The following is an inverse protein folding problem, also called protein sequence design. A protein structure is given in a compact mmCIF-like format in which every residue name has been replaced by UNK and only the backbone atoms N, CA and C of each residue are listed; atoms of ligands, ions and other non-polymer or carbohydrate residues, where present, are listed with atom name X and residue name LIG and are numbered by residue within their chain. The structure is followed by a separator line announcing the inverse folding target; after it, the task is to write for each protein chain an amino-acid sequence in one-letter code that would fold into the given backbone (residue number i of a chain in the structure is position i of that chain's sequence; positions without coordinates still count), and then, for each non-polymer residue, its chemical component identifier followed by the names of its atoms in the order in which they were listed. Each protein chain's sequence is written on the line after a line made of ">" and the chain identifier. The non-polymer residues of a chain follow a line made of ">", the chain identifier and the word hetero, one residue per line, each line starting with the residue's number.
data_IF_421491393171
#
_entry.id   IF_421491393171
#
_cell.length_a   1.000
_cell.length_b   1.000
_cell.length_c   1.000
_cell.angle_alpha   90.00
_cell.angle_beta   90.00
_cell.angle_gamma   90.00
#
_symmetry.space_group_name_H-M   'P 1'
#
loop_
_entity.id
_entity.type
_entity.pdbx_description
1 polymer ?
#
# COMPACT_ATOMS: atom_id res chain seq x y z
N UNK A 1 -21.39 -24.22 -14.77
CA UNK A 1 -22.98 -23.74 -14.56
C UNK A 1 -22.75 -22.02 -13.34
N UNK A 2 -22.14 -21.08 -14.24
CA UNK A 2 -22.65 -19.89 -13.21
C UNK A 2 -23.70 -19.48 -13.66
N UNK A 3 -24.78 -19.20 -12.30
CA UNK A 3 -25.51 -18.58 -11.96
C UNK A 3 -25.45 -17.34 -12.18
N UNK A 4 -26.55 -16.50 -12.48
CA UNK A 4 -25.90 -14.96 -13.27
C UNK A 4 -26.19 -13.96 -11.59
N UNK A 5 -25.50 -14.20 -11.27
CA UNK A 5 -25.30 -13.47 -10.08
C UNK A 5 -26.03 -11.86 -10.05
N UNK A 6 -27.02 -11.73 -9.46
CA UNK A 6 -27.44 -10.48 -9.85
C UNK A 6 -27.26 -9.24 -8.32
N UNK A 7 -26.39 -8.39 -9.29
CA UNK A 7 -26.17 -7.30 -8.51
C UNK A 7 -27.16 -6.70 -8.14
N UNK A 8 -28.29 -6.01 -7.32
CA UNK A 8 -28.74 -4.83 -6.87
C UNK A 8 -27.96 -3.65 -6.36
N UNK A 9 -27.93 -2.31 -7.03
CA UNK A 9 -27.65 -0.85 -6.61
C UNK A 9 -28.52 -0.26 -6.90
N UNK A 10 -28.67 0.68 -5.61
CA UNK A 10 -29.50 1.78 -5.63
C UNK A 10 -28.61 2.80 -5.47
N UNK A 11 -29.24 4.08 -5.98
CA UNK A 11 -29.01 4.98 -5.51
C UNK A 11 -29.96 6.31 -5.46
N UNK A 12 -29.13 7.94 -5.26
CA UNK A 12 -30.48 9.04 -5.25
C UNK A 12 -30.79 9.48 -3.37
N UNK A 13 -31.56 10.58 -3.75
CA UNK A 13 -31.52 10.80 -1.93
C UNK A 13 -32.17 10.13 -1.62
N UNK A 14 -33.54 9.31 -1.98
CA UNK A 14 -34.54 8.78 -1.07
C UNK A 14 -33.60 7.70 -0.38
N UNK A 15 -33.34 6.63 -1.42
CA UNK A 15 -32.32 5.98 -1.17
C UNK A 15 -31.53 6.03 -0.02
N UNK A 16 -30.40 7.09 -0.33
CA UNK A 16 -29.30 7.51 1.00
C UNK A 16 -29.83 8.13 2.04
N UNK A 17 -31.11 8.64 2.18
CA UNK A 17 -31.90 8.97 3.06
C UNK A 17 -32.04 7.41 4.39
N UNK A 18 -32.90 6.68 3.68
CA UNK A 18 -33.09 5.73 4.39
C UNK A 18 -32.04 5.02 4.54
N UNK A 19 -31.11 5.02 3.72
CA UNK A 19 -29.54 4.28 4.12
C UNK A 19 -29.13 4.84 5.51
N UNK A 20 -29.19 6.34 5.72
CA UNK A 20 -28.81 6.98 6.74
C UNK A 20 -29.33 7.00 8.13
N UNK A 21 -30.62 6.86 7.46
CA UNK A 21 -31.80 6.79 8.76
C UNK A 21 -31.94 5.36 9.51
N UNK A 22 -31.27 4.13 8.97
CA UNK A 22 -30.81 3.01 9.72
C UNK A 22 -30.98 3.07 11.13
N UNK A 23 -31.51 2.01 11.99
CA UNK A 23 -31.58 2.25 13.65
C UNK A 23 -30.33 1.48 13.48
N UNK A 24 -29.52 0.47 13.03
CA UNK A 24 -28.40 -0.65 13.41
C UNK A 24 -27.14 0.18 13.00
N UNK A 25 -27.39 1.22 12.87
CA UNK A 25 -26.07 2.03 12.28
C UNK A 25 -25.49 2.39 14.01
N UNK A 26 -24.40 2.85 14.29
CA UNK A 26 -23.60 2.91 15.59
C UNK A 26 -22.28 4.00 15.63
N UNK A 27 -22.38 4.92 16.00
CA UNK A 27 -20.91 5.56 15.80
C UNK A 27 -20.25 5.12 16.94
N UNK A 28 -19.11 4.44 16.68
CA UNK A 28 -18.00 3.99 17.75
C UNK A 28 -17.62 5.55 18.48
N UNK A 29 -17.36 6.66 17.76
CA UNK A 29 -16.81 7.63 18.54
C UNK A 29 -18.29 8.54 19.33
N UNK A 30 -19.23 7.80 19.52
CA UNK A 30 -20.18 8.05 20.38
C UNK A 30 -20.47 7.26 21.69
N UNK A 31 -19.50 6.51 21.91
CA UNK A 31 -19.49 5.54 22.89
C UNK A 31 -19.24 6.17 23.85
N UNK A 32 -20.13 5.74 25.54
CA UNK A 32 -19.35 6.34 26.73
C UNK A 32 -18.35 5.38 27.19
N UNK A 33 -17.61 5.40 27.98
CA UNK A 33 -16.44 5.14 28.21
C UNK A 33 -16.93 3.46 28.89
N UNK A 34 -18.19 3.01 29.09
CA UNK A 34 -18.42 1.62 29.56
C UNK A 34 -19.01 1.07 28.10
N UNK A 35 -19.30 1.59 27.24
CA UNK A 35 -20.07 0.95 26.31
C UNK A 35 -18.95 0.40 25.37
N UNK A 36 -17.81 1.68 25.64
CA UNK A 36 -16.11 1.53 25.03
C UNK A 36 -15.37 -0.33 25.49
N UNK A 37 -15.90 -0.15 27.01
CA UNK A 37 -15.19 -1.55 26.89
C UNK A 37 -15.76 -2.65 26.57
N UNK A 38 -17.52 -2.57 26.71
CA UNK A 38 -17.95 -3.56 26.01
C UNK A 38 -17.87 -4.08 24.80
N UNK A 39 -18.04 -2.54 24.06
CA UNK A 39 -17.60 -3.29 22.94
C UNK A 39 -16.16 -3.89 22.36
N UNK A 40 -15.05 -3.62 23.01
CA UNK A 40 -13.75 -3.61 23.31
C UNK A 40 -13.36 -5.46 23.51
N UNK A 41 -14.73 -5.78 24.65
CA UNK A 41 -14.44 -6.96 24.81
C UNK A 41 -15.47 -8.03 23.95
N UNK A 42 -16.49 -7.55 23.22
CA UNK A 42 -16.73 -7.96 22.11
C UNK A 42 -16.10 -8.36 20.60
N UNK A 43 -15.46 -7.03 20.23
CA UNK A 43 -14.41 -6.85 19.17
C UNK A 43 -13.83 -7.82 19.43
N UNK A 44 -12.59 -8.05 21.03
CA UNK A 44 -11.87 -9.01 21.32
C UNK A 44 -12.62 -10.79 21.13
N UNK A 45 -13.28 -10.72 21.71
CA UNK A 45 -13.98 -12.09 21.25
C UNK A 45 -13.97 -12.44 19.69
N UNK A 46 -14.75 -11.60 19.28
CA UNK A 46 -15.19 -12.33 17.60
C UNK A 46 -13.01 -12.23 16.88
N UNK A 47 -12.44 -11.08 17.31
CA UNK A 47 -10.93 -11.19 16.60
C UNK A 47 -10.11 -12.58 16.82
N UNK A 48 -10.47 -12.96 18.47
CA UNK A 48 -9.54 -13.91 18.29
C UNK A 48 -10.04 -15.03 18.13
N UNK A 49 -11.26 -15.18 17.45
CA UNK A 49 -12.02 -16.67 17.15
C UNK A 49 -11.68 -16.42 15.55
N UNK A 50 -12.14 -15.10 14.78
CA UNK A 50 -12.11 -15.41 13.37
C UNK A 50 -10.96 -15.14 12.52
N UNK A 51 -10.14 -14.25 13.52
CA UNK A 51 -8.80 -13.40 13.01
C UNK A 51 -7.29 -14.72 13.25
N UNK A 52 -6.71 -15.05 12.95
CA UNK A 52 -5.75 -16.03 12.87
C UNK A 52 -3.91 -15.26 13.45
N UNK A 53 -4.12 -13.98 12.59
CA UNK A 53 -3.29 -12.87 13.13
C UNK A 53 -3.45 -12.00 14.04
N UNK A 54 -4.75 -11.69 14.69
CA UNK A 54 -4.77 -10.94 15.84
C UNK A 54 -4.54 -12.08 16.85
N UNK A 55 -5.07 -13.29 16.58
CA UNK A 55 -4.53 -14.10 17.71
C UNK A 55 -3.25 -14.60 17.83
N UNK A 56 -2.00 -15.04 17.14
CA UNK A 56 -0.86 -15.27 16.82
C UNK A 56 -0.64 -13.71 17.31
N UNK A 57 -1.12 -12.77 17.64
CA UNK A 57 -0.47 -11.19 17.93
C UNK A 57 -0.86 -11.66 19.92
N UNK A 58 -1.87 -11.71 20.03
CA UNK A 58 -2.24 -12.31 21.55
C UNK A 58 -1.14 -13.19 21.81
N UNK A 59 -1.19 -13.93 21.29
CA UNK A 59 -0.29 -15.19 21.94
C UNK A 59 1.15 -14.63 22.01
N UNK A 60 1.78 -13.85 21.05
CA UNK A 60 3.05 -13.61 21.47
C UNK A 60 3.17 -12.15 22.67
N UNK A 61 2.35 -11.51 22.78
CA UNK A 61 1.82 -10.94 23.77
C UNK A 61 1.86 -11.32 25.33
N UNK A 62 1.17 -12.63 25.35
CA UNK A 62 1.34 -13.83 26.29
C UNK A 62 2.51 -14.22 26.91
N UNK A 63 3.09 -14.43 26.23
CA UNK A 63 4.29 -14.94 25.81
C UNK A 63 5.62 -14.24 26.84
N UNK A 64 5.56 -12.72 26.28
CA UNK A 64 6.04 -11.64 26.68
C UNK A 64 5.85 -11.18 27.49
N UNK A 65 4.50 -11.12 28.11
CA UNK A 65 3.94 -11.23 29.46
C UNK A 65 4.33 -11.66 30.17
N UNK A 66 3.83 -13.21 30.12
CA UNK A 66 4.45 -14.49 31.37
C UNK A 66 5.96 -14.31 31.24
N UNK A 67 7.30 -13.88 30.59
CA UNK A 67 8.78 -13.90 30.85
C UNK A 67 9.00 -12.56 30.67
N UNK A 68 8.07 -11.48 31.06
CA UNK A 68 8.81 -10.29 31.44
C UNK A 68 10.17 -9.64 32.22
N UNK A 69 10.50 -10.75 33.45
CA UNK A 69 11.21 -10.27 34.02
C UNK A 69 11.85 -10.74 33.49
N UNK A 70 12.68 -12.15 32.63
CA UNK A 70 13.40 -12.78 31.96
C UNK A 70 14.09 -12.22 31.04
N UNK A 71 12.70 -11.62 29.94
CA UNK A 71 13.39 -11.05 28.77
C UNK A 71 13.86 -9.45 29.11
N UNK A 72 13.39 -9.01 30.13
CA UNK A 72 14.11 -7.23 30.64
C UNK A 72 15.15 -7.69 31.17
N UNK A 73 15.94 -9.06 31.78
CA UNK A 73 17.03 -8.95 32.26
C UNK A 73 17.60 -9.44 31.30
N UNK A 74 17.93 -9.86 30.43
CA UNK A 74 18.72 -9.96 29.33
C UNK A 74 19.00 -8.79 28.07
N UNK A 75 17.47 -8.23 27.96
CA UNK A 75 17.80 -7.17 27.04
C UNK A 75 18.71 -6.07 27.95
N UNK A 76 18.32 -5.78 29.19
CA UNK A 76 19.23 -4.67 30.03
C UNK A 76 20.62 -5.50 29.65
N UNK A 77 21.03 -6.71 29.78
CA UNK A 77 22.23 -6.97 30.07
C UNK A 77 22.94 -6.61 28.20
N UNK A 78 22.14 -6.64 27.34
CA UNK A 78 22.46 -7.03 26.13
C UNK A 78 22.31 -5.01 25.61
N UNK A 79 22.07 -4.07 25.85
CA UNK A 79 21.94 -2.77 26.25
C UNK A 79 22.95 -2.30 26.69
N UNK A 80 23.44 -2.84 27.94
CA UNK A 80 24.75 -2.42 28.94
C UNK A 80 25.93 -2.89 27.83
N UNK A 81 26.22 -4.26 27.32
CA UNK A 81 27.24 -4.18 26.66
C UNK A 81 27.33 -3.87 25.19
N UNK A 82 25.98 -3.17 24.39
CA UNK A 82 26.16 -2.71 23.59
C UNK A 82 26.33 -0.87 23.97
N UNK A 83 26.42 -0.18 25.31
CA UNK A 83 27.13 0.53 25.38
C UNK A 83 28.12 1.00 25.70
N UNK A 84 28.93 -0.77 26.24
CA UNK A 84 30.30 -0.73 26.70
C UNK A 84 30.78 -0.63 25.29
N UNK A 85 30.38 -1.61 24.65
CA UNK A 85 30.93 -1.79 23.09
C UNK A 85 31.36 -0.62 22.13
N UNK A 86 30.58 0.49 22.22
CA UNK A 86 30.04 1.52 21.16
C UNK A 86 31.48 2.77 21.87
N UNK A 87 31.78 2.25 23.66
CA UNK A 87 32.95 3.16 23.74
C UNK A 87 34.06 2.74 23.81
N UNK A 88 34.40 1.61 23.44
CA UNK A 88 35.60 0.84 23.14
C UNK A 88 36.27 1.64 21.51
N UNK A 89 38.11 1.69 22.03
CA UNK A 89 38.84 2.02 20.43
C UNK A 89 38.72 1.29 19.41
N UNK A 90 38.04 0.10 19.70
CA UNK A 90 37.58 -0.62 18.22
C UNK A 90 36.50 -0.93 17.32
N UNK A 91 35.56 0.35 18.16
CA UNK A 91 34.70 0.41 17.50
C UNK A 91 34.21 0.79 16.24
N UNK A 92 34.74 2.00 15.71
CA UNK A 92 34.29 2.56 14.48
C UNK A 92 35.28 1.43 13.56
N UNK A 93 35.83 1.22 13.92
CA UNK A 93 36.60 0.22 12.85
C UNK A 93 36.05 -0.89 12.75
N UNK A 94 35.57 -2.04 13.70
CA UNK A 94 34.77 -3.07 13.49
C UNK A 94 33.39 -2.54 12.81
N UNK A 95 33.14 -1.22 12.66
CA UNK A 95 31.34 -0.81 11.97
C UNK A 95 32.00 -0.66 10.98
N UNK A 96 33.39 -0.02 10.47
CA UNK A 96 33.47 0.23 8.99
C UNK A 96 33.56 -1.08 8.79
N UNK A 97 34.48 -1.95 8.93
CA UNK A 97 34.84 -3.36 8.15
C UNK A 97 33.87 -3.91 8.25
N UNK A 98 32.88 -4.11 9.20
CA UNK A 98 31.54 -4.58 8.75
C UNK A 98 30.72 -4.17 7.69
N UNK A 99 30.55 -3.04 7.90
CA UNK A 99 29.62 -2.16 6.45
C UNK A 99 30.75 -2.13 5.35
N UNK A 100 31.80 -2.28 5.25
CA UNK A 100 32.55 -2.59 4.19
C UNK A 100 32.11 -3.75 3.44
N UNK A 101 32.75 -4.60 4.40
CA UNK A 101 32.37 -5.99 4.33
C UNK A 101 30.82 -6.62 3.58
N UNK A 102 29.99 -5.83 4.29
CA UNK A 102 28.40 -5.99 3.67
C UNK A 102 28.18 -5.34 2.69
N UNK A 103 28.97 -4.18 2.00
CA UNK A 103 29.03 -3.71 0.90
C UNK A 103 29.48 -4.59 -0.28
N UNK A 104 30.77 -4.87 -0.13
CA UNK A 104 31.37 -6.21 -0.71
C UNK A 104 30.66 -7.06 -1.19
N UNK A 105 29.79 -8.13 -0.48
CA UNK A 105 29.02 -8.66 -0.79
C UNK A 105 27.61 -8.64 -1.25
N UNK A 106 27.03 -7.55 -1.29
CA UNK A 106 26.09 -6.80 -1.64
C UNK A 106 26.27 -7.09 -3.78
N UNK A 107 27.41 -5.96 -3.54
CA UNK A 107 27.99 -6.30 -5.12
C UNK A 107 28.56 -7.06 -5.45
N UNK A 108 29.17 -8.43 -5.04
CA UNK A 108 29.37 -9.59 -5.51
C UNK A 108 27.68 -10.61 -5.95
N UNK A 109 27.17 -10.38 -5.43
CA UNK A 109 26.20 -10.90 -5.57
C UNK A 109 24.93 -10.50 -6.44
N UNK A 110 25.19 -9.27 -6.40
CA UNK A 110 24.23 -8.33 -7.78
C UNK A 110 25.23 -8.31 -8.94
N UNK A 111 26.44 -8.41 -9.05
CA UNK A 111 27.43 -8.77 -10.07
C UNK A 111 27.20 -10.31 -10.56
N UNK A 112 27.68 -11.03 -9.51
CA UNK A 112 27.19 -12.22 -10.07
C UNK A 112 25.73 -12.73 -10.73
N UNK A 113 24.92 -12.13 -10.05
CA UNK A 113 23.59 -12.59 -11.05
C UNK A 113 23.43 -11.83 -11.91
N UNK A 114 23.95 -10.48 -12.66
CA UNK A 114 23.79 -9.94 -14.05
C UNK A 114 24.44 -10.68 -14.98
N UNK A 115 25.91 -11.22 -14.26
CA UNK A 115 26.31 -12.38 -15.34
C UNK A 115 26.15 -13.65 -15.41
N UNK A 116 24.98 -14.26 -14.41
CA UNK A 116 24.43 -15.58 -15.19
C UNK A 116 23.21 -15.26 -15.86
N UNK A 117 22.16 -13.93 -15.51
CA UNK A 117 21.10 -13.60 -16.87
C UNK A 117 21.62 -13.82 -17.76
N UNK A 118 22.75 -12.99 -18.33
CA UNK A 118 22.83 -12.84 -19.60
C UNK A 118 23.47 -13.75 -19.95
N UNK A 119 24.16 -14.63 -19.67
CA UNK A 119 24.34 -16.61 -20.01
C UNK A 119 22.97 -16.70 -20.58
N UNK A 120 21.86 -16.72 -19.59
CA UNK A 120 20.72 -17.64 -19.63
C UNK A 120 19.78 -16.74 -20.71
N UNK A 121 20.21 -15.55 -21.13
CA UNK A 121 19.32 -14.97 -21.86
C UNK A 121 19.97 -15.26 -23.82
N UNK A 122 21.25 -15.54 -23.42
CA UNK A 122 21.85 -15.72 -24.80
C UNK A 122 21.81 -16.99 -24.99
N UNK A 123 21.55 -18.67 -24.39
CA UNK A 123 20.91 -19.52 -24.19
C UNK A 123 19.66 -19.38 -24.97
N UNK A 124 18.61 -18.59 -24.66
CA UNK A 124 17.28 -18.86 -25.26
C UNK A 124 16.93 -18.41 -25.90
N UNK A 125 17.56 -17.08 -26.92
CA UNK A 125 17.76 -17.14 -27.73
C UNK A 125 18.45 -17.91 -29.55
N UNK A 126 18.97 -18.95 -29.11
CA UNK A 126 19.52 -19.74 -30.09
C UNK A 126 18.87 -21.34 -30.18
N UNK A 127 17.51 -21.39 -30.21
CA UNK A 127 16.56 -22.00 -30.67
C UNK A 127 15.99 -21.61 -31.61
N UNK A 128 15.71 -22.16 -32.63
CA UNK A 128 14.61 -21.91 -33.96
C UNK A 128 15.36 -20.54 -34.69
N UNK A 129 16.31 -20.42 -35.55
CA UNK A 129 16.59 -19.86 -37.06
C UNK A 129 17.07 -20.28 -37.92
N UNK A 130 16.75 -20.93 -38.80
CA UNK A 130 16.98 -21.43 -39.96
C UNK A 130 18.58 -20.36 -40.43
N UNK A 131 19.25 -21.14 -40.84
CA UNK A 131 20.84 -20.43 -41.70
C UNK A 131 20.77 -19.98 -42.92
N UNK A 132 20.35 -18.67 -42.97
CA UNK A 132 20.15 -17.62 -44.42
C UNK A 132 21.67 -18.42 -45.04
N UNK A 133 21.14 -18.42 -46.39
CA UNK A 133 22.86 -18.45 -47.59
C UNK A 133 23.84 -17.66 -47.81
N UNK A 134 25.09 -18.22 -47.51
CA UNK A 134 26.00 -17.04 -47.86
C UNK A 134 26.01 -16.50 -48.45
N UNK A 135 25.15 -15.49 -49.45
CA UNK A 135 25.13 -14.63 -50.90
C UNK A 135 24.88 -13.19 -50.61
N UNK A 136 24.25 -12.82 -49.97
CA UNK A 136 23.77 -11.68 -49.55
C UNK A 136 24.35 -10.93 -47.93
N UNK A 137 25.89 -11.16 -47.67
CA UNK A 137 26.51 -10.31 -46.24
C UNK A 137 27.12 -8.89 -47.22
N UNK A 138 26.92 -8.24 -47.96
CA UNK A 138 27.43 -7.23 -48.42
C UNK A 138 26.84 -6.21 -48.07
N UNK A 139 26.78 -5.08 -47.25
CA UNK A 139 26.12 -3.94 -47.05
C UNK A 139 24.25 -3.99 -46.51
N UNK A 140 24.44 -4.42 -45.09
CA UNK A 140 23.36 -4.43 -44.21
C UNK A 140 23.54 -3.63 -43.50
N UNK A 141 22.63 -2.32 -43.43
CA UNK A 141 23.13 -1.55 -42.17
C UNK A 141 22.36 -2.07 -40.78
N UNK A 142 21.34 -3.11 -40.72
CA UNK A 142 21.21 -3.73 -39.61
C UNK A 142 22.42 -4.61 -39.10
N UNK A 143 22.84 -5.47 -39.73
CA UNK A 143 24.24 -6.26 -39.27
C UNK A 143 25.39 -5.49 -38.57
N UNK A 144 25.58 -3.92 -38.98
CA UNK A 144 26.61 -3.13 -38.12
C UNK A 144 25.96 -2.77 -37.09
N UNK A 145 25.00 -2.17 -36.80
CA UNK A 145 24.30 -2.13 -35.76
C UNK A 145 24.15 -3.20 -34.35
N UNK A 146 23.39 -4.06 -35.13
CA UNK A 146 23.81 -5.17 -34.51
C UNK A 146 24.77 -5.60 -33.98
N UNK A 147 26.23 -5.89 -34.44
CA UNK A 147 27.86 -5.62 -34.64
C UNK A 147 28.34 -4.47 -33.10
N UNK A 148 27.59 -3.41 -33.36
CA UNK A 148 27.95 -2.27 -32.29
C UNK A 148 27.10 -2.68 -31.19
N UNK A 149 25.91 -3.26 -30.96
CA UNK A 149 25.50 -3.78 -29.82
C UNK A 149 26.25 -4.70 -28.79
N UNK A 150 26.35 -5.85 -29.72
CA UNK A 150 27.14 -6.89 -29.22
C UNK A 150 28.47 -6.56 -28.72
N UNK A 151 29.19 -5.46 -29.61
CA UNK A 151 30.33 -5.22 -28.90
C UNK A 151 30.60 -4.47 -27.43
N UNK A 152 29.60 -3.42 -27.68
CA UNK A 152 28.86 -2.44 -26.24
C UNK A 152 28.50 -3.84 -25.03
N UNK A 153 27.87 -4.69 -25.54
CA UNK A 153 27.40 -5.83 -24.35
C UNK A 153 28.56 -6.45 -23.71
N UNK A 154 29.37 -7.06 -24.93
CA UNK A 154 31.00 -8.13 -24.37
C UNK A 154 31.79 -6.85 -23.54
N UNK A 155 31.89 -5.56 -23.87
CA UNK A 155 32.68 -4.73 -22.59
C UNK A 155 31.59 -4.37 -21.90
N UNK A 156 30.45 -4.47 -21.64
CA UNK A 156 30.11 -4.16 -20.38
C UNK A 156 30.21 -5.50 -19.39
N UNK A 157 30.23 -6.85 -20.35
CA UNK A 157 30.30 -8.06 -19.28
C UNK A 157 31.73 -8.14 -18.82
N UNK A 158 32.76 -7.92 -19.73
CA UNK A 158 33.86 -7.92 -19.24
C UNK A 158 34.28 -7.08 -18.12
N UNK A 159 33.70 -5.74 -17.93
CA UNK A 159 33.87 -4.71 -17.04
C UNK A 159 33.06 -5.11 -15.67
N UNK A 160 32.04 -5.68 -16.10
CA UNK A 160 31.35 -6.21 -14.56
C UNK A 160 31.98 -7.55 -13.87
N UNK A 161 32.92 -8.76 -14.68
CA UNK A 161 33.21 -9.44 -14.95
C UNK A 161 34.79 -9.09 -13.92
N UNK A 162 35.74 -8.21 -14.55
CA UNK A 162 36.80 -7.54 -14.02
C UNK A 162 36.18 -7.50 -12.63
N UNK A 163 35.37 -6.16 -12.23
CA UNK A 163 34.80 -5.83 -11.14
C UNK A 163 34.56 -7.22 -9.90
N UNK A 164 33.96 -7.38 -10.75
CA UNK A 164 33.26 -8.81 -9.74
C UNK A 164 34.98 -9.82 -9.32
N UNK A 165 35.68 -9.60 -10.01
CA UNK A 165 37.36 -10.39 -9.68
C UNK A 165 37.91 -9.67 -8.30
N UNK A 166 37.88 -7.97 -8.32
CA UNK A 166 38.29 -7.00 -7.87
C UNK A 166 37.58 -7.33 -6.33
N UNK A 167 36.13 -7.06 -6.22
CA UNK A 167 35.56 -7.30 -5.18
C UNK A 167 35.91 -8.67 -4.28
N UNK A 168 36.12 -9.94 -5.03
CA UNK A 168 36.37 -11.18 -4.41
C UNK A 168 37.63 -10.87 -4.26
N UNK A 169 38.49 -10.48 -4.37
CA UNK A 169 40.00 -10.19 -4.05
C UNK A 169 40.11 -9.46 -2.80
N UNK A 170 39.08 -8.69 -2.50
CA UNK A 170 38.64 -7.83 -1.38
C UNK A 170 38.04 -8.38 -0.17
N UNK A 171 36.86 -9.28 -0.62
CA UNK A 171 36.01 -9.79 0.83
C UNK A 171 37.29 -10.36 1.58
N UNK A 172 38.16 -11.26 1.10
CA UNK A 172 39.15 -12.14 2.16
C UNK A 172 39.75 -11.68 3.23
N UNK A 173 40.69 -10.31 2.88
CA UNK A 173 41.69 -9.45 3.78
C UNK A 173 40.14 -8.62 4.62
N UNK A 174 39.16 -7.99 4.11
CA UNK A 174 38.80 -7.83 5.08
C UNK A 174 37.63 -8.67 6.17
N UNK A 175 37.21 -9.78 5.64
CA UNK A 175 37.06 -10.75 6.66
C UNK A 175 38.22 -11.55 7.58
N UNK A 176 39.24 -11.37 7.39
CA UNK A 176 40.62 -11.63 8.13
C UNK A 176 40.81 -10.42 9.45
N UNK A 177 40.86 -9.28 8.32
CA UNK A 177 41.04 -8.14 9.34
C UNK A 177 39.98 -8.17 10.88
N UNK A 178 38.76 -7.81 9.96
CA UNK A 178 37.01 -7.76 11.09
C UNK A 178 37.45 -8.80 12.00
N UNK A 179 37.65 -10.26 11.59
CA UNK A 179 37.76 -11.79 12.23
C UNK A 179 39.02 -11.14 13.57
N UNK A 180 39.73 -10.90 13.00
CA UNK A 180 40.97 -10.61 14.04
C UNK A 180 40.69 -9.53 15.37
N UNK A 181 39.97 -8.32 14.73
CA UNK A 181 39.27 -7.10 15.80
C UNK A 181 38.71 -7.74 16.68
N UNK A 182 37.26 -8.41 15.77
CA UNK A 182 36.31 -9.18 16.39
C UNK A 182 37.03 -10.45 17.89
N UNK A 183 38.32 -11.20 17.55
CA UNK A 183 38.90 -11.71 18.59
C UNK A 183 39.87 -11.29 19.59
N UNK A 184 40.07 -9.77 19.49
CA UNK A 184 41.34 -9.27 20.09
C UNK A 184 40.13 -8.04 21.22
N UNK A 185 38.91 -7.77 20.56
CA UNK A 185 37.96 -7.02 21.40
C UNK A 185 37.07 -7.46 22.45
N UNK A 186 37.38 -7.53 23.51
CA UNK A 186 36.68 -7.85 24.64
C UNK A 186 35.14 -7.55 24.69
N UNK A 187 34.88 -6.71 24.71
CA UNK A 187 33.59 -5.53 24.51
C UNK A 187 32.63 -6.17 23.47
N UNK A 188 33.30 -6.33 22.25
CA UNK A 188 33.04 -6.81 20.95
C UNK A 188 31.79 -8.58 21.31
N UNK A 189 33.04 -9.31 22.10
CA UNK A 189 32.84 -10.55 22.49
C UNK A 189 31.81 -10.66 23.54
N UNK A 190 31.58 -9.90 24.66
CA UNK A 190 30.40 -9.69 25.36
C UNK A 190 29.10 -9.26 24.80
N UNK A 191 29.55 -8.15 23.66
CA UNK A 191 28.05 -7.88 23.29
C UNK A 191 27.41 -9.11 22.24
N UNK A 192 28.29 -9.81 21.88
CA UNK A 192 27.88 -11.21 20.87
C UNK A 192 27.37 -12.19 22.14
N UNK A 193 27.68 -12.27 22.93
CA UNK A 193 27.56 -13.52 24.13
C UNK A 193 26.37 -12.86 24.55
N UNK A 194 26.16 -11.91 24.93
CA UNK A 194 24.42 -10.96 25.28
C UNK A 194 23.24 -11.17 24.21
N UNK A 195 23.89 -10.62 23.00
CA UNK A 195 22.75 -11.05 21.77
C UNK A 195 22.72 -12.47 21.60
N UNK A 196 23.06 -13.13 21.24
CA UNK A 196 22.91 -14.55 21.58
C UNK A 196 22.03 -15.15 23.18
N UNK A 197 22.14 -14.74 24.19
CA UNK A 197 21.68 -14.89 25.19
C UNK A 197 20.25 -14.37 25.17
N UNK A 198 19.78 -13.40 24.35
CA UNK A 198 18.74 -12.34 23.91
C UNK A 198 17.79 -13.92 23.18
N UNK A 199 18.40 -14.35 22.11
CA UNK A 199 17.65 -14.98 20.86
C UNK A 199 17.83 -16.57 21.66
N UNK A 200 18.46 -16.70 22.20
CA UNK A 200 18.90 -18.43 23.51
C UNK A 200 17.03 -18.17 24.26
N UNK A 201 17.15 -17.28 24.98
CA UNK A 201 15.93 -16.81 25.63
C UNK A 201 14.68 -16.60 25.01
N UNK A 202 14.80 -16.26 23.59
CA UNK A 202 13.46 -15.96 22.96
C UNK A 202 13.30 -17.20 21.85
N UNK A 203 14.23 -18.31 22.05
CA UNK A 203 14.01 -19.30 21.47
C UNK A 203 12.84 -20.60 22.52
N UNK A 204 14.26 -20.05 23.95
CA UNK A 204 13.47 -21.01 24.69
C UNK A 204 12.20 -20.82 25.56
N UNK A 205 11.81 -19.67 25.34
CA UNK A 205 10.17 -19.27 25.48
C UNK A 205 9.43 -19.40 24.65
N UNK A 206 9.46 -19.98 23.63
CA UNK A 206 9.20 -19.96 22.06
C UNK A 206 8.59 -18.98 21.31
N UNK A 207 9.33 -18.00 21.65
CA UNK A 207 9.25 -16.50 21.20
C UNK A 207 9.41 -16.73 19.70
N UNK A 208 10.86 -16.73 19.34
CA UNK A 208 11.37 -16.84 17.73
C UNK A 208 10.17 -17.51 17.11
N UNK A 209 9.52 -18.79 17.56
CA UNK A 209 8.33 -19.47 16.64
C UNK A 209 7.25 -19.03 16.71
N UNK A 210 6.72 -18.47 17.54
CA UNK A 210 5.42 -17.81 17.74
C UNK A 210 5.69 -16.25 16.51
N UNK A 211 6.58 -15.95 16.43
CA UNK A 211 6.93 -14.79 15.13
C UNK A 211 7.41 -14.93 14.21
N UNK A 212 7.82 -15.99 13.97
CA UNK A 212 7.92 -16.52 12.33
C UNK A 212 6.36 -17.24 11.82
N UNK A 213 5.87 -17.76 12.54
CA UNK A 213 4.42 -18.11 12.63
C UNK A 213 3.57 -16.97 11.90
N UNK A 214 3.93 -15.87 12.65
CA UNK A 214 2.78 -14.52 12.52
C UNK A 214 3.14 -13.74 10.76
N UNK A 215 4.78 -13.92 10.57
CA UNK A 215 5.59 -13.82 9.31
C UNK A 215 4.70 -14.83 8.61
N UNK A 216 4.47 -16.05 8.51
CA UNK A 216 4.01 -16.68 7.50
C UNK A 216 2.71 -16.66 7.53
N UNK A 217 1.51 -16.03 8.74
CA UNK A 217 0.14 -15.61 8.49
C UNK A 217 0.48 -14.10 7.45
N UNK A 218 1.35 -13.41 7.56
CA UNK A 218 1.00 -12.70 6.61
C UNK A 218 1.39 -12.68 5.23
N UNK A 219 2.12 -13.61 5.25
CA UNK A 219 2.43 -14.33 3.27
C UNK A 219 1.38 -14.53 2.97
N UNK A 220 0.86 -15.56 4.00
CA UNK A 220 -0.49 -16.20 3.30
C UNK A 220 -2.07 -14.93 2.92
N UNK A 221 -1.98 -14.19 3.80
CA UNK A 221 -3.44 -13.30 4.26
C UNK A 221 -3.26 -12.17 2.98
N UNK A 222 -2.16 -11.89 2.54
CA UNK A 222 -1.38 -11.17 1.18
C UNK A 222 -1.55 -11.39 0.06
N UNK A 223 -1.43 -13.11 -0.33
CA UNK A 223 -2.24 -13.60 -1.24
C UNK A 223 -3.71 -13.80 -1.31
N UNK A 224 -4.64 -14.30 0.44
CA UNK A 224 -6.28 -14.38 -0.29
C UNK A 224 -6.43 -12.71 -0.50
N UNK A 225 -6.35 -11.91 -0.31
CA UNK A 225 -6.88 -10.33 -0.14
C UNK A 225 -6.85 -9.89 -1.56
N UNK A 226 -5.84 -10.34 -2.27
CA UNK A 226 -6.06 -10.47 -3.93
C UNK A 226 -7.30 -10.79 -4.67
N UNK A 227 -7.35 -11.69 -4.35
CA UNK A 227 -8.64 -12.69 -4.62
C UNK A 227 -9.78 -11.62 -4.37
N UNK A 228 -10.06 -11.60 -3.46
CA UNK A 228 -11.83 -11.13 -2.57
C UNK A 228 -11.90 -9.28 -3.34
N UNK A 229 -10.67 -8.72 -3.45
CA UNK A 229 -10.71 -7.28 -4.33
C UNK A 229 -10.87 -7.31 -5.87
N UNK A 230 -10.53 -8.02 -6.76
CA UNK A 230 -10.57 -8.27 -7.67
C UNK A 230 -12.27 -8.30 -8.31
N UNK A 231 -13.02 -9.43 -7.33
CA UNK A 231 -14.36 -9.71 -7.63
C UNK A 231 -15.30 -8.23 -7.37
N UNK A 232 -14.65 -7.35 -6.24
CA UNK A 232 -16.06 -6.21 -5.97
C UNK A 232 -15.31 -5.18 -7.07
N UNK A 233 -14.17 -5.46 -7.91
CA UNK A 233 -13.25 -4.19 -8.77
C UNK A 233 -14.70 -4.32 -10.24
N UNK A 234 -15.20 -5.98 -10.49
CA UNK A 234 -15.64 -6.52 -11.35
C UNK A 234 -17.46 -6.04 -11.30
N UNK A 235 -17.69 -6.19 -9.58
CA UNK A 235 -19.01 -5.60 -9.64
C UNK A 235 -19.00 -4.38 -9.86
N UNK A 236 -18.13 -3.51 -9.22
CA UNK A 236 -18.24 -1.98 -9.11
C UNK A 236 -18.03 -1.52 -10.75
N UNK A 237 -17.07 -2.36 -12.10
CA UNK A 237 -17.17 -1.61 -13.04
C UNK A 237 -19.18 -2.09 -13.88
N UNK A 238 -19.53 -3.28 -13.43
CA UNK A 238 -20.74 -3.85 -13.85
C UNK A 238 -22.10 -3.03 -13.75
N UNK A 239 -21.88 -2.22 -12.38
CA UNK A 239 -22.64 -0.79 -11.88
C UNK A 239 -22.25 0.36 -12.66
N UNK A 240 -20.79 0.93 -12.66
CA UNK A 240 -20.65 2.24 -13.51
C UNK A 240 -21.45 1.97 -14.80
N UNK A 241 -21.28 0.57 -15.88
CA UNK A 241 -21.71 -0.02 -17.03
C UNK A 241 -23.08 0.84 -17.03
N UNK A 242 -23.58 0.20 -16.31
CA UNK A 242 -25.44 -0.01 -16.51
C UNK A 242 -26.10 1.16 -15.61
N UNK A 243 -25.68 1.94 -14.80
CA UNK A 243 -26.23 3.05 -14.15
C UNK A 243 -25.86 4.33 -14.09
N UNK A 244 -24.30 4.08 -14.59
CA UNK A 244 -23.72 5.91 -14.20
C UNK A 244 -23.38 6.59 -15.72
N UNK A 245 -23.00 5.27 -16.88
CA UNK A 245 -22.32 5.34 -18.10
C UNK A 245 -23.39 5.90 -19.26
N UNK A 246 -24.79 5.47 -19.12
CA UNK A 246 -25.59 6.18 -19.99
C UNK A 246 -26.15 7.31 -19.94
N UNK A 247 -26.52 7.55 -18.41
CA UNK A 247 -26.62 9.38 -18.23
C UNK A 247 -25.15 10.05 -18.40
N UNK A 248 -24.25 9.80 -18.36
CA UNK A 248 -22.66 10.48 -19.34
C UNK A 248 -22.74 10.68 -20.45
N UNK A 249 -23.03 9.58 -21.18
CA UNK A 249 -22.52 9.45 -22.41
C UNK A 249 -23.95 10.41 -23.19
N UNK A 250 -25.20 11.05 -22.25
CA UNK A 250 -25.93 12.05 -22.67
C UNK A 250 -25.44 13.13 -23.82
N UNK A 251 -25.95 13.14 -24.95
CA UNK A 251 -25.20 14.08 -26.07
C UNK A 251 -23.23 13.68 -26.73
N UNK A 252 -23.13 12.51 -26.42
CA UNK A 252 -21.91 11.80 -26.53
C UNK A 252 -22.08 10.78 -27.61
N UNK A 253 -21.14 9.71 -28.11
CA UNK A 253 -21.40 8.84 -28.66
C UNK A 253 -21.19 7.94 -27.99
N UNK A 254 -21.93 6.67 -27.13
CA UNK A 254 -21.36 5.71 -26.41
C UNK A 254 -20.60 5.05 -26.30
N UNK A 255 -20.24 4.48 -28.05
CA UNK A 255 -19.12 3.75 -28.29
C UNK A 255 -17.93 4.67 -27.96
N UNK A 256 -17.43 5.93 -27.44
CA UNK A 256 -16.29 6.47 -27.25
C UNK A 256 -16.39 7.13 -26.05
N UNK A 257 -17.43 6.25 -24.81
CA UNK A 257 -17.15 6.25 -23.42
C UNK A 257 -16.77 5.47 -23.27
N UNK A 258 -15.26 5.06 -21.96
CA UNK A 258 -14.73 4.42 -21.75
C UNK A 258 -13.95 4.66 -20.01
N UNK A 259 -14.30 3.38 -19.48
CA UNK A 259 -14.05 3.25 -18.09
C UNK A 259 -12.70 2.57 -17.60
N UNK A 260 -11.59 3.10 -17.28
CA UNK A 260 -10.78 2.59 -17.13
C UNK A 260 -10.17 2.70 -15.64
N UNK A 261 -9.11 1.83 -15.41
CA UNK A 261 -9.09 1.06 -13.86
C UNK A 261 -7.51 1.24 -13.54
N UNK A 262 -7.60 1.55 -11.89
CA UNK A 262 -6.05 1.99 -11.55
C UNK A 262 -5.34 2.82 -12.68
N UNK A 263 -5.93 4.02 -12.54
CA UNK A 263 -5.15 5.12 -13.53
C UNK A 263 -4.33 5.56 -12.37
N UNK A 264 -3.43 5.83 -12.16
CA UNK A 264 -2.09 6.26 -11.56
C UNK A 264 -1.85 7.72 -12.12
N UNK A 265 -1.20 7.58 -13.80
CA UNK A 265 -0.80 8.64 -14.12
C UNK A 265 0.62 8.98 -13.88
N UNK A 266 1.22 8.97 -12.85
CA UNK A 266 2.38 9.04 -12.09
C UNK A 266 2.44 9.84 -11.20
N UNK A 267 1.36 10.19 -10.57
CA UNK A 267 0.71 10.75 -8.94
C UNK A 267 1.54 10.17 -7.99
N UNK A 268 2.04 11.35 -7.17
CA UNK A 268 2.79 10.94 -5.55
C UNK A 268 1.87 10.04 -4.99
N UNK A 269 0.75 10.10 -4.55
CA UNK A 269 0.16 9.97 -3.48
C UNK A 269 -1.00 8.98 -3.53
N UNK A 270 -1.21 8.41 -5.12
CA UNK A 270 -2.68 8.58 -5.34
C UNK A 270 -2.78 7.41 -7.03
N UNK A 271 -4.22 6.68 -6.75
CA UNK A 271 -4.40 5.83 -7.87
C UNK A 271 -6.37 6.58 -7.47
N UNK A 272 -7.11 6.42 -9.13
CA UNK A 272 -7.74 6.76 -8.87
C UNK A 272 -8.54 5.03 -9.57
N UNK A 273 -9.56 4.96 -8.55
CA UNK A 273 -9.80 3.28 -8.88
C UNK A 273 -10.48 2.82 -10.25
N UNK A 274 -11.26 4.10 -10.40
CA UNK A 274 -12.14 4.35 -11.82
C UNK A 274 -12.27 5.55 -12.20
N UNK A 275 -11.94 5.50 -14.03
CA UNK A 275 -11.84 6.72 -14.34
C UNK A 275 -12.90 6.50 -15.25
N UNK A 276 -13.86 7.61 -15.78
CA UNK A 276 -14.78 7.50 -17.23
C UNK A 276 -14.61 8.27 -17.68
N UNK A 277 -14.13 7.96 -19.56
CA UNK A 277 -13.70 9.23 -19.89
C UNK A 277 -14.44 9.08 -21.33
N UNK A 278 -14.21 10.30 -21.90
CA UNK A 278 -14.81 10.14 -23.56
C UNK A 278 -13.42 10.48 -24.50
N UNK A 279 -13.43 9.18 -25.39
CA UNK A 279 -11.97 8.97 -26.63
C UNK A 279 -12.30 10.33 -27.39
N UNK A 280 -11.40 11.30 -27.55
CA UNK A 280 -11.47 12.18 -29.20
C UNK A 280 -11.55 11.39 -30.24
N UNK A 281 -11.72 12.07 -31.11
CA UNK A 281 -11.67 11.45 -32.58
C UNK A 281 -10.21 11.26 -33.32
N UNK A 282 -9.50 11.80 -32.58
CA UNK A 282 -7.79 11.83 -32.92
C UNK A 282 -7.30 11.12 -31.62
N UNK A 283 -6.50 10.29 -32.42
CA UNK A 283 -5.70 9.56 -31.31
C UNK A 283 -4.97 10.39 -30.25
N UNK A 284 -4.19 11.39 -30.77
CA UNK A 284 -3.07 11.95 -30.08
C UNK A 284 -3.50 13.46 -29.17
N UNK A 285 -5.33 13.40 -29.32
CA UNK A 285 -5.65 14.31 -28.36
C UNK A 285 -5.91 13.74 -26.81
N UNK A 286 -5.99 14.59 -26.02
CA UNK A 286 -6.29 13.89 -24.38
C UNK A 286 -7.56 13.80 -24.51
N UNK A 287 -7.60 12.57 -23.29
CA UNK A 287 -9.11 12.35 -23.24
C UNK A 287 -9.52 13.52 -22.56
N UNK A 288 -11.20 13.31 -22.69
CA UNK A 288 -11.71 14.05 -21.31
C UNK A 288 -12.34 12.80 -20.50
N UNK A 289 -12.08 13.34 -18.49
CA UNK A 289 -12.41 12.77 -18.26
C UNK A 289 -13.95 13.25 -17.52
N UNK A 290 -15.31 12.73 -17.98
CA UNK A 290 -16.33 13.29 -17.33
C UNK A 290 -17.22 12.22 -15.78
N UNK A 291 -16.34 11.46 -15.49
CA UNK A 291 -16.28 10.93 -13.95
C UNK A 291 -15.32 9.92 -13.38
N UNK A 292 -14.99 10.33 -12.33
CA UNK A 292 -14.02 9.32 -11.31
C UNK A 292 -14.91 8.88 -10.47
N UNK A 293 -14.43 7.27 -9.97
CA UNK A 293 -15.42 6.71 -8.98
C UNK A 293 -14.24 5.85 -8.13
N UNK A 294 -14.53 5.91 -6.55
CA UNK A 294 -13.87 5.70 -5.34
C UNK A 294 -14.61 4.39 -5.96
N UNK A 295 -13.95 3.04 -5.55
CA UNK A 295 -14.77 1.76 -5.03
C UNK A 295 -13.94 1.00 -3.52
N UNK A 296 -15.05 1.23 -2.48
CA UNK A 296 -14.77 0.87 -1.32
C UNK A 296 -15.72 -0.70 -1.30
N UNK A 297 -15.24 -1.84 -0.67
CA UNK A 297 -15.75 -2.39 -0.18
C UNK A 297 -17.11 -2.36 1.13
N UNK A 298 -16.17 -1.74 1.70
CA UNK A 298 -16.68 -1.37 3.48
C UNK A 298 -16.72 0.35 3.08
N UNK A 299 -17.88 0.31 3.56
CA UNK A 299 -19.12 2.17 3.65
C UNK A 299 -17.86 3.18 4.44
N UNK A 300 -17.51 2.17 5.22
CA UNK A 300 -16.97 2.81 6.27
C UNK A 300 -15.44 3.06 5.89
N UNK A 301 -15.37 3.02 5.05
CA UNK A 301 -13.68 3.65 4.16
C UNK A 301 -14.26 4.59 3.58
N UNK A 302 -15.36 4.94 2.70
CA UNK A 302 -15.50 6.08 2.09
C UNK A 302 -15.09 7.82 2.45
N UNK A 303 -14.91 7.78 3.83
CA UNK A 303 -14.59 9.21 4.23
C UNK A 303 -12.93 9.47 3.48
N UNK A 304 -11.79 7.91 3.95
CA UNK A 304 -10.57 8.14 3.78
C UNK A 304 -10.35 8.29 2.38
N UNK A 305 -11.43 7.69 1.11
CA UNK A 305 -11.61 7.51 -0.29
C UNK A 305 -11.48 8.87 -0.85
N UNK A 306 -12.93 9.90 -0.27
CA UNK A 306 -13.45 10.99 -0.25
C UNK A 306 -12.35 11.89 -0.04
N UNK A 307 -11.32 11.54 1.22
CA UNK A 307 -10.20 12.47 1.14
C UNK A 307 -9.43 12.50 0.31
N UNK A 308 -8.97 11.17 0.13
CA UNK A 308 -7.99 11.08 -0.80
C UNK A 308 -8.26 11.84 -2.39
N UNK A 309 -9.63 11.27 -2.78
CA UNK A 309 -10.13 11.75 -4.22
C UNK A 309 -10.50 13.42 -4.16
N UNK A 310 -10.50 14.38 -3.05
CA UNK A 310 -10.38 15.64 -2.77
C UNK A 310 -9.19 15.87 -3.75
N UNK A 311 -7.53 15.33 -2.63
CA UNK A 311 -6.43 15.75 -3.35
C UNK A 311 -6.02 15.63 -4.67
N UNK A 312 -6.41 14.17 -5.25
CA UNK A 312 -5.89 13.66 -6.33
C UNK A 312 -6.91 14.63 -7.29
N UNK A 313 -7.76 15.08 -7.22
CA UNK A 313 -8.43 16.25 -8.34
C UNK A 313 -7.83 17.09 -7.95
N UNK A 314 -7.91 18.43 -7.21
CA UNK A 314 -7.17 19.39 -6.98
C UNK A 314 -6.16 19.26 -7.81
N UNK A 315 -5.28 18.33 -7.66
CA UNK A 315 -4.05 18.14 -8.24
C UNK A 315 -4.28 17.97 -10.20
N UNK A 316 -4.82 17.07 -10.44
CA UNK A 316 -5.32 16.79 -11.97
C UNK A 316 -6.09 17.93 -12.45
N UNK A 317 -6.98 18.59 -11.44
CA UNK A 317 -7.16 19.71 -12.19
C UNK A 317 -6.58 20.95 -12.13
N UNK A 318 -5.17 21.34 -11.69
CA UNK A 318 -4.54 22.04 -11.40
C UNK A 318 -4.80 23.46 -10.66
N UNK A 319 -5.67 22.85 -9.65
CA UNK A 319 -6.36 24.14 -8.57
C UNK A 319 -5.17 24.79 -8.03
N UNK A 320 -4.67 25.69 -7.92
CA UNK A 320 -3.24 26.35 -7.68
C UNK A 320 -3.49 27.31 -6.27
N UNK A 321 -4.97 28.17 -5.97
CA UNK A 321 -4.48 29.55 -5.41
C UNK A 321 -6.40 28.64 -5.06
N UNK A 322 -6.99 29.55 -2.90
CA UNK A 322 -7.47 29.54 -2.22
C UNK A 322 -6.95 28.18 -1.31
N UNK A 323 -8.39 28.46 -0.69
CA UNK A 323 -8.16 27.95 0.90
C UNK A 323 -8.21 26.46 0.71
N UNK A 324 -7.95 25.53 -0.26
CA UNK A 324 -8.54 24.38 -0.84
C UNK A 324 -6.88 24.01 -1.88
N UNK A 325 -6.59 24.72 -1.96
CA UNK A 325 -5.27 24.61 -2.88
C UNK A 325 -4.45 23.24 -2.79
N UNK A 326 -4.50 21.83 -3.31
CA UNK A 326 -3.17 21.11 -3.26
C UNK A 326 -1.96 21.84 -2.45
N UNK A 327 -0.79 21.45 -1.92
CA UNK A 327 0.14 21.37 -1.58
C UNK A 327 1.05 20.66 -2.88
N UNK A 328 1.80 21.76 -4.01
CA UNK A 328 2.81 21.43 -5.23
C UNK A 328 3.93 20.28 -4.27
N UNK A 329 4.53 20.69 -3.20
CA UNK A 329 5.75 19.62 -2.32
C UNK A 329 5.28 18.59 -2.21
N UNK A 330 4.20 18.45 -1.58
CA UNK A 330 3.61 16.69 -1.46
C UNK A 330 3.66 15.74 -2.99
N UNK A 331 3.52 16.53 -3.88
CA UNK A 331 3.28 16.00 -4.84
C UNK A 331 4.49 15.68 -5.91
N UNK A 332 5.37 16.32 -5.84
CA UNK A 332 6.64 16.13 -6.32
C UNK A 332 7.01 14.48 -6.58
N UNK A 333 7.31 14.34 -7.59
CA UNK A 333 7.80 12.92 -8.16
C UNK A 333 9.43 13.07 -9.00
N UNK A 334 9.55 11.79 -9.21
CA UNK A 334 10.43 12.34 -10.86
C UNK A 334 10.14 12.82 -12.20
N UNK A 335 8.83 12.11 -12.06
CA UNK A 335 7.89 12.98 -13.06
C UNK A 335 7.65 14.02 -13.27
N UNK A 336 6.95 14.61 -11.95
CA UNK A 336 6.66 15.54 -11.74
C UNK A 336 7.39 16.38 -10.82
N UNK A 337 8.34 16.92 -11.26
CA UNK A 337 9.33 17.30 -10.48
C UNK A 337 9.06 19.00 -9.85
N UNK A 338 8.19 19.39 -10.46
CA UNK A 338 7.33 21.16 -9.71
C UNK A 338 6.30 20.65 -8.96
N UNK A 339 5.51 18.96 -9.02
CA UNK A 339 4.17 19.14 -8.06
C UNK A 339 3.23 19.03 -8.92
N UNK A 340 3.37 19.46 -10.56
CA UNK A 340 1.87 19.86 -10.84
C UNK A 340 2.12 18.92 -12.09
N UNK A 341 0.88 18.60 -12.31
CA UNK A 341 0.16 17.42 -13.35
C UNK A 341 -0.08 18.65 -15.00
N UNK A 342 1.41 18.89 -15.30
CA UNK A 342 1.95 19.61 -16.29
C UNK A 342 2.21 19.24 -18.01
N UNK A 343 1.85 18.21 -18.05
CA UNK A 343 2.35 17.73 -19.62
C UNK A 343 1.39 16.17 -19.43
N UNK A 344 1.59 15.54 -20.72
CA UNK A 344 0.85 14.61 -21.00
C UNK A 344 1.36 13.37 -20.53
N UNK A 345 0.16 12.54 -20.84
CA UNK A 345 0.59 11.01 -20.17
C UNK A 345 0.02 9.70 -20.61
N UNK A 346 0.80 8.82 -21.01
CA UNK A 346 -0.45 7.67 -21.57
C UNK A 346 -1.12 6.52 -20.49
N UNK A 347 -1.82 6.63 -20.67
CA UNK A 347 -2.10 5.42 -19.82
C UNK A 347 -2.39 3.96 -20.79
N UNK A 348 -2.21 2.98 -20.45
CA UNK A 348 -2.50 1.84 -21.17
C UNK A 348 -2.97 0.51 -20.52
N UNK A 349 -4.12 0.56 -21.23
CA UNK A 349 -5.34 -0.76 -20.82
C UNK A 349 -6.09 -1.26 -22.19
N UNK A 350 -5.61 -2.92 -21.43
CA UNK A 350 -6.58 -3.84 -22.51
C UNK A 350 -5.63 -3.07 -24.15
N UNK A 351 -4.62 -3.19 -24.16
CA UNK A 351 -3.91 -2.82 -25.48
C UNK A 351 -4.14 -1.73 -26.10
N UNK A 352 -4.75 -0.52 -25.77
CA UNK A 352 -5.44 0.66 -25.82
C UNK A 352 -4.68 2.00 -25.38
N UNK A 353 -4.25 2.77 -25.96
CA UNK A 353 -3.70 4.22 -25.37
C UNK A 353 -4.56 5.04 -25.27
N UNK A 354 -4.78 5.60 -24.10
CA UNK A 354 -5.40 6.97 -23.46
C UNK A 354 -4.54 8.07 -23.02
N UNK A 355 -4.34 9.44 -24.28
CA UNK A 355 -3.52 10.33 -23.61
C UNK A 355 -4.49 10.90 -22.26
N UNK A 356 -3.76 10.86 -21.61
CA UNK A 356 -3.98 12.26 -20.16
C UNK A 356 -3.28 13.28 -20.29
N UNK A 357 -3.87 14.81 -20.56
CA UNK A 357 -3.21 15.93 -20.03
C UNK A 357 -3.89 17.31 -19.22
N UNK A 358 -3.22 18.02 -19.31
CA UNK A 358 -4.25 19.19 -18.08
C UNK A 358 -5.30 19.70 -18.21
N UNK A 359 -5.80 19.28 -19.52
CA UNK A 359 -7.13 19.90 -19.76
C UNK A 359 -8.17 18.67 -19.77
N UNK A 360 -7.48 17.31 -19.27
CA UNK A 360 -8.53 16.16 -19.16
C UNK A 360 -9.73 16.39 -17.87
N UNK A 361 -9.16 16.77 -17.05
CA UNK A 361 -9.75 17.06 -15.79
C UNK A 361 -10.38 18.44 -15.65
N UNK A 362 -10.55 18.70 -16.59
CA UNK A 362 -11.28 20.79 -16.21
C UNK A 362 -12.60 20.86 -16.41
N UNK A 363 -13.59 19.77 -16.42
CA UNK A 363 -14.94 19.44 -15.75
C UNK A 363 -15.28 19.46 -14.42
N UNK A 364 -14.25 18.75 -13.81
CA UNK A 364 -14.08 18.97 -12.17
C UNK A 364 -14.22 20.40 -11.75
N UNK A 365 -14.86 20.85 -10.86
CA UNK A 365 -14.98 21.74 -9.89
C UNK A 365 -15.46 22.13 -8.66
N UNK A 366 -15.00 22.65 -7.54
CA UNK A 366 -15.73 22.63 -6.33
C UNK A 366 -17.19 23.25 -6.45
N UNK A 367 -17.81 22.70 -5.26
CA UNK A 367 -19.13 22.97 -5.59
C UNK A 367 -18.60 24.70 -4.01
N UNK A 368 -19.55 25.63 -4.71
CA UNK A 368 -19.33 26.72 -3.97
C UNK A 368 -19.35 27.01 -2.49
N UNK A 369 -20.53 25.99 -2.35
CA UNK A 369 -20.92 25.84 -0.78
C UNK A 369 -19.94 25.03 0.19
N UNK A 370 -19.96 24.12 -0.30
CA UNK A 370 -19.14 23.03 0.74
C UNK A 370 -17.21 22.70 0.15
N UNK A 371 -16.83 23.53 -0.79
CA UNK A 371 -15.61 23.35 -1.15
C UNK A 371 -14.94 22.39 -1.49
N UNK A 372 -15.73 21.42 -1.93
CA UNK A 372 -15.52 20.08 -2.57
C UNK A 372 -15.93 19.56 -4.03
N UNK A 373 -14.65 18.88 -4.65
CA UNK A 373 -15.45 18.04 -5.49
C UNK A 373 -16.50 16.89 -5.53
N UNK A 374 -17.74 17.31 -6.26
CA UNK A 374 -18.77 16.43 -5.75
C UNK A 374 -19.43 16.13 -6.79
N UNK A 375 -19.43 17.28 -7.89
CA UNK A 375 -20.36 16.60 -9.09
C UNK A 375 -18.95 16.17 -10.21
N UNK A 376 -19.81 15.10 -10.75
CA UNK A 376 -18.85 13.56 -11.28
C UNK A 376 -17.57 12.84 -10.51
N UNK A 377 -17.84 12.93 -9.46
CA UNK A 377 -17.50 12.30 -8.09
C UNK A 377 -17.97 11.02 -7.90
N UNK A 378 -17.93 9.94 -7.78
CA UNK A 378 -19.16 9.13 -7.56
C UNK A 378 -18.37 7.96 -6.63
N UNK A 379 -19.20 6.94 -5.79
CA UNK A 379 -18.52 6.60 -4.50
C UNK A 379 -19.63 5.34 -4.79
N UNK A 380 -18.80 3.60 -4.70
CA UNK A 380 -19.65 2.99 -4.87
C UNK A 380 -19.05 1.76 -3.83
N UNK A 381 -20.08 1.33 -2.90
CA UNK A 381 -19.33 0.90 -1.84
C UNK A 381 -20.97 -0.44 -1.54
N UNK A 382 -20.66 -1.39 -0.75
CA UNK A 382 -21.85 -2.29 0.07
C UNK A 382 -22.73 -1.34 0.80
N UNK A 383 -23.86 -1.51 0.85
CA UNK A 383 -24.69 -1.33 2.10
C UNK A 383 -24.54 -1.83 3.35
N UNK A 384 -23.23 -1.52 3.91
CA UNK A 384 -23.10 -2.21 5.11
C UNK A 384 -23.64 -0.97 6.31
N UNK A 385 -23.44 -1.62 8.01
CA UNK A 385 -23.77 -0.70 8.91
C UNK A 385 -22.40 0.28 8.88
N UNK A 386 -23.05 1.28 9.12
CA UNK A 386 -22.12 2.73 9.52
C UNK A 386 -21.68 2.71 11.03
N UNK A 387 -20.48 2.18 11.36
CA UNK A 387 -20.12 1.64 12.44
C UNK A 387 -18.78 3.35 12.85
N UNK A 388 -18.79 4.04 11.96
CA UNK A 388 -17.83 5.40 12.58
C UNK A 388 -16.26 5.33 12.34
N UNK A 389 -16.43 3.65 11.92
CA UNK A 389 -14.62 2.79 12.15
C UNK A 389 -14.83 2.63 10.78
N UNK A 390 -13.44 3.44 10.06
CA UNK A 390 -12.59 2.88 8.98
C UNK A 390 -11.76 1.31 9.31
N UNK A 391 -11.58 0.80 7.65
CA UNK A 391 -11.11 -0.34 8.21
C UNK A 391 -9.37 -0.22 8.51
N UNK A 392 -8.80 1.16 8.04
CA UNK A 392 -7.67 2.00 8.92
C UNK A 392 -7.55 2.16 10.45
N UNK A 393 -8.58 3.00 11.18
CA UNK A 393 -8.86 2.47 12.61
C UNK A 393 -9.16 1.21 12.75
N UNK A 394 -9.91 0.69 13.12
CA UNK A 394 -9.98 -0.73 13.35
C UNK A 394 -8.97 -1.53 13.10
N UNK A 395 -7.96 -1.34 12.11
CA UNK A 395 -6.58 -2.01 11.97
C UNK A 395 -5.55 -1.35 13.32
N UNK A 396 -5.73 0.27 13.48
CA UNK A 396 -4.59 0.55 14.68
C UNK A 396 -5.59 -0.19 15.72
N UNK A 397 -6.61 0.24 15.97
CA UNK A 397 -7.24 -0.54 17.63
C UNK A 397 -7.00 -1.92 17.74
N UNK A 398 -7.17 -3.13 16.61
CA UNK A 398 -7.00 -4.50 16.80
C UNK A 398 -5.23 -4.48 16.79
N UNK A 399 -4.51 -3.68 15.83
CA UNK A 399 -2.77 -3.91 16.57
C UNK A 399 -2.63 -3.29 17.71
N UNK A 400 -3.26 -2.49 18.38
CA UNK A 400 -3.59 -1.78 19.88
C UNK A 400 -3.40 -3.01 20.77
N UNK A 401 -4.36 -3.39 20.45
CA UNK A 401 -5.25 -4.56 21.68
C UNK A 401 -4.19 -5.83 21.62
N UNK A 402 -3.90 -6.08 20.77
CA UNK A 402 -3.06 -7.73 20.14
C UNK A 402 -2.18 -7.26 20.72
N UNK A 403 -1.47 -6.28 20.29
CA UNK A 403 0.25 -6.36 21.10
C UNK A 403 0.35 -5.45 22.24
N UNK A 404 -0.43 -5.52 23.29
CA UNK A 404 -0.48 -4.23 24.48
C UNK A 404 -0.31 -5.30 25.35
N UNK A 405 0.22 -5.44 26.29
CA UNK A 405 0.78 -6.63 27.50
C UNK A 405 -0.18 -6.40 28.26
N UNK A 406 -0.89 -5.21 28.97
CA UNK A 406 -2.07 -5.01 29.84
C UNK A 406 -3.21 -5.34 29.54
N UNK A 407 -3.50 -5.53 28.07
CA UNK A 407 -4.76 -5.11 27.61
C UNK A 407 -5.94 -6.20 28.29
N UNK A 408 -5.50 -7.77 28.18
CA UNK A 408 -6.48 -8.89 28.42
C UNK A 408 -6.74 -8.61 29.80
N UNK A 409 -5.72 -8.23 31.06
CA UNK A 409 -5.98 -8.58 32.22
C UNK A 409 -6.94 -7.95 33.03
N UNK A 410 -6.65 -6.01 31.72
CA UNK A 410 -7.35 -4.87 32.24
C UNK A 410 -8.88 -5.18 31.80
N UNK A 411 -8.71 -6.48 30.33
CA UNK A 411 -10.23 -6.46 30.39
C UNK A 411 -11.05 -7.72 31.09
N UNK A 412 -10.48 -8.66 31.85
CA UNK A 412 -10.84 -9.44 32.74
C UNK A 412 -11.50 -8.99 34.04
N UNK A 413 -10.19 -7.62 34.58
CA UNK A 413 -10.75 -7.12 35.57
C UNK A 413 -11.29 -5.77 35.76
N UNK A 414 -12.19 -5.57 34.31
CA UNK A 414 -12.58 -3.95 34.25
C UNK A 414 -11.96 -2.84 34.31
N UNK A 415 -10.85 -2.93 34.20
CA UNK A 415 -9.61 -1.73 34.91
C UNK A 415 -9.70 -0.21 33.88
N UNK A 416 -10.97 0.15 34.71
CA UNK A 416 -11.47 1.59 34.28
C UNK A 416 -9.87 2.28 33.94
N UNK A 417 -9.66 2.73 34.71
CA UNK A 417 -8.52 4.12 34.71
C UNK A 417 -7.11 3.17 33.70
N UNK A 418 -7.08 2.11 32.75
CA UNK A 418 -6.66 1.31 31.92
C UNK A 418 -7.36 2.36 30.75
N UNK A 419 -8.82 1.56 30.99
CA UNK A 419 -9.70 1.96 29.75
C UNK A 419 -9.83 3.57 29.41
N UNK A 420 -9.94 4.55 30.34
CA UNK A 420 -9.57 5.72 30.13
C UNK A 420 -8.66 6.48 29.77
N UNK A 421 -7.63 5.63 29.58
CA UNK A 421 -6.10 5.78 28.83
C UNK A 421 -6.31 5.29 27.50
N UNK A 422 -6.37 4.92 27.19
CA UNK A 422 -6.82 3.96 25.71
C UNK A 422 -7.88 4.59 25.08
N UNK A 423 -9.04 5.18 25.93
CA UNK A 423 -10.34 5.57 24.80
C UNK A 423 -9.38 7.51 24.36
N UNK A 424 -8.85 8.31 25.11
CA UNK A 424 -7.88 9.16 25.16
C UNK A 424 -7.18 8.91 24.38
N UNK A 425 -6.47 7.86 24.23
CA UNK A 425 -5.84 7.15 23.07
C UNK A 425 -6.25 7.29 21.20
N UNK A 426 -7.63 6.61 21.73
CA UNK A 426 -8.57 6.57 20.69
C UNK A 426 -9.64 7.91 20.12
N UNK A 427 -9.34 8.65 21.26
CA UNK A 427 -9.76 10.12 20.54
C UNK A 427 -9.09 10.66 19.81
N UNK A 428 -7.83 10.71 20.19
CA UNK A 428 -6.34 11.03 19.59
C UNK A 428 -7.05 10.53 17.32
N UNK A 429 -7.19 9.48 17.25
CA UNK A 429 -7.18 9.18 16.41
C UNK A 429 -7.95 9.53 15.29
N UNK A 430 -9.52 10.11 16.45
CA UNK A 430 -10.46 10.87 15.61
C UNK A 430 -10.73 12.30 15.09
N UNK A 431 -9.25 12.74 15.74
CA UNK A 431 -9.26 14.23 15.67
C UNK A 431 -9.43 15.11 14.15
N UNK A 432 -9.21 16.07 14.05
CA UNK A 432 -10.03 16.17 12.56
C UNK A 432 -10.11 15.53 11.70
N UNK A 433 -10.98 14.58 11.82
CA UNK A 433 -10.92 13.40 10.34
C UNK A 433 -12.27 13.79 10.23
N UNK A 434 -12.75 13.40 8.53
CA UNK A 434 -14.22 13.87 8.30
C UNK A 434 -14.37 11.72 8.46
N UNK A 435 -15.66 11.73 9.14
CA UNK A 435 -16.67 10.46 9.25
C UNK A 435 -17.14 9.86 7.68
N UNK A 436 -17.07 8.61 7.21
CA UNK A 436 -18.16 8.06 6.16
C UNK A 436 -19.62 8.70 6.14
N UNK A 437 -20.64 8.86 7.66
CA UNK A 437 -21.73 9.60 7.67
C UNK A 437 -21.56 10.94 7.38
N UNK A 438 -20.49 11.72 7.34
CA UNK A 438 -20.56 13.07 7.10
C UNK A 438 -20.46 13.06 5.59
N UNK A 439 -19.61 12.35 5.13
CA UNK A 439 -19.63 12.53 3.67
C UNK A 439 -20.94 12.02 3.12
N UNK A 440 -21.16 10.74 3.63
CA UNK A 440 -22.72 10.72 3.10
C UNK A 440 -23.96 11.39 3.04
N UNK A 441 -23.68 12.14 4.08
CA UNK A 441 -24.61 13.63 4.18
C UNK A 441 -24.56 14.76 3.75
N UNK A 442 -23.33 14.63 3.62
CA UNK A 442 -22.81 15.85 2.37
C UNK A 442 -23.41 15.95 0.72
N UNK A 443 -23.42 14.27 0.23
CA UNK A 443 -23.87 13.93 -0.57
C UNK A 443 -25.65 13.99 -0.61
N UNK A 444 -26.30 13.67 0.47
CA UNK A 444 -26.98 13.84 0.38
C UNK A 444 -27.89 15.09 0.57
N UNK A 445 -27.82 16.16 1.09
CA UNK A 445 -28.04 17.40 1.20
C UNK A 445 -28.10 17.71 -0.31
N UNK A 446 -27.37 17.37 -1.45
CA UNK A 446 -27.62 18.10 -2.55
C UNK A 446 -28.39 16.81 -3.71
N UNK A 447 -29.39 17.30 -3.55
CA UNK A 447 -30.05 16.49 -4.47
C UNK A 447 -29.90 15.96 -6.01
N UNK A 448 -28.95 16.55 -6.29
CA UNK A 448 -28.45 16.36 -7.38
C UNK A 448 -27.19 15.52 -7.57
N UNK A 449 -26.54 15.62 -6.33
CA UNK A 449 -25.39 14.54 -6.44
C UNK A 449 -25.41 13.58 -5.51
N UNK A 450 -26.46 13.42 -4.77
CA UNK A 450 -26.69 11.85 -4.54
C UNK A 450 -26.78 10.97 -5.01
N UNK A 451 -27.19 11.15 -6.38
CA UNK A 451 -27.07 9.71 -7.04
C UNK A 451 -25.42 9.41 -7.42
N UNK A 452 -24.81 10.26 -7.09
CA UNK A 452 -23.43 9.15 -7.18
C UNK A 452 -22.91 8.38 -5.94
N UNK A 453 -23.59 8.62 -5.42
CA UNK A 453 -23.42 6.98 -4.11
C UNK A 453 -23.73 6.17 -4.74
N UNK A 454 -23.80 5.08 -4.79
CA UNK A 454 -24.40 3.88 -5.19
C UNK A 454 -23.94 2.56 -4.46
N UNK A 455 -25.05 2.47 -3.41
CA UNK A 455 -25.50 0.86 -2.58
C UNK A 455 -25.80 -0.35 -3.20
N UNK A 456 -24.77 -1.16 -3.09
CA UNK A 456 -25.16 -2.70 -3.31
C UNK A 456 -25.27 -3.11 -2.28
N UNK A 457 -26.68 -3.94 -2.04
CA UNK A 457 -27.22 -4.32 -1.18
C UNK A 457 -27.22 -5.55 -1.34
N UNK A 458 -27.59 -6.60 -2.24
CA UNK A 458 -27.04 -7.80 -2.59
C UNK A 458 -26.17 -8.52 -3.72
N UNK A 459 -25.23 -9.23 -3.63
CA UNK A 459 -24.63 -9.94 -5.02
C UNK A 459 -25.24 -11.17 -4.63
N UNK A 460 -26.89 -11.35 -5.20
CA UNK A 460 -27.83 -12.69 -4.89
C UNK A 460 -27.17 -13.88 -6.06
#
# INVERSE_FOLDING_TARGET
>A
MSGDCKVVCQSGKATLSSFLAREDHRNFWDLDLEALVDWLGAFYTRKIDGDPIFKQRCQISSIKRQNKSRLADVERNSERCQDTYRRCGNHDEIERLTSELQKARLAEGGLATFLSDDVNESHAACGDCSTPSEHDRASNPAAEEQRYIDAKQKDKLARASQKLAEIRSRIGPLEQDLNRLCNETLEWQELQRANASVVACHDEIGLTAAENKLQGLFKDTGAQTQGSGKDFESICTGVLKTSVVPELARGVDEGRVKILSNVTLGMANGEIDKVIVCVPDAAAEPVSVLAVAECKNNVNDLAHGFSMMQSNIGWLSGERVGSHAYDPEAWKTRKYTKGHFDRTVVHLESGSEYVFGPTSFQSFKRDSEEGCFLKGVYFITRAGTLTGLGSGEINLISHKIATDLDFQEALQKRNMSYFSKLQKWVDKIKEGKLSSVDVLRLYERQSTNAGNVLLIESVK
#
